data_IF_437630596163
#
_entry.id   IF_437630596163
#
_cell.length_a   1.000
_cell.length_b   1.000
_cell.length_c   1.000
_cell.angle_alpha   90.00
_cell.angle_beta   90.00
_cell.angle_gamma   90.00
#
_symmetry.space_group_name_H-M   'P 1'
#
loop_
_entity.id
_entity.type
_entity.pdbx_description
1 polymer ?
#
# COMPACT_ATOMS: atom_id res chain seq x y z
N UNK A 1 17.16 -2.32 -5.97
CA UNK A 1 16.57 -2.45 -5.48
C UNK A 1 17.25 -3.23 -4.12
N UNK A 2 18.19 -3.89 -3.97
CA UNK A 2 18.96 -4.80 -3.36
C UNK A 2 19.38 -3.39 -2.32
N UNK A 3 19.89 -2.80 -2.17
CA UNK A 3 20.31 -1.80 -1.28
C UNK A 3 19.09 -1.04 -0.74
N UNK A 4 17.97 -0.92 -1.29
CA UNK A 4 16.99 -0.54 -0.50
C UNK A 4 16.22 -1.72 0.84
N UNK A 5 16.28 -2.88 0.49
CA UNK A 5 16.51 -4.11 1.36
C UNK A 5 17.28 -4.37 2.43
N UNK A 6 18.54 -3.86 1.85
CA UNK A 6 19.73 -4.06 2.60
C UNK A 6 19.30 -2.59 3.72
N UNK A 7 19.05 -1.82 3.36
CA UNK A 7 18.93 -1.08 4.23
C UNK A 7 17.97 -0.80 5.15
N UNK A 8 16.45 -1.23 4.82
CA UNK A 8 15.75 -1.63 5.45
C UNK A 8 15.80 -2.90 6.44
N UNK A 9 16.57 -3.62 6.12
CA UNK A 9 17.37 -4.61 7.22
C UNK A 9 18.18 -4.27 8.56
N UNK A 10 19.01 -3.41 7.78
CA UNK A 10 20.05 -2.93 8.67
C UNK A 10 19.51 -1.80 9.66
N UNK A 11 18.50 -1.00 9.38
CA UNK A 11 17.43 -0.45 10.18
C UNK A 11 16.78 -1.57 11.11
N UNK A 12 16.03 -2.04 10.60
CA UNK A 12 15.33 -3.26 11.65
C UNK A 12 16.15 -3.94 12.46
N UNK A 13 17.33 -4.21 12.20
CA UNK A 13 18.69 -5.02 12.97
C UNK A 13 19.35 -3.94 14.28
N UNK A 14 19.00 -2.93 14.11
CA UNK A 14 19.37 -1.68 15.04
C UNK A 14 17.92 -1.53 16.03
N UNK A 15 16.48 -1.58 15.56
CA UNK A 15 15.56 -1.37 16.47
C UNK A 15 15.09 -2.41 17.23
N UNK A 16 15.61 -3.75 16.77
CA UNK A 16 15.46 -4.95 17.38
C UNK A 16 16.65 -5.59 18.24
N UNK A 17 17.49 -4.10 18.90
CA UNK A 17 18.86 -4.05 19.66
C UNK A 17 20.01 -5.20 19.37
N UNK A 18 20.03 -5.67 18.04
CA UNK A 18 20.74 -6.84 17.36
C UNK A 18 22.26 -6.15 17.38
N UNK A 19 22.19 -4.84 17.23
CA UNK A 19 23.55 -3.87 17.06
C UNK A 19 24.51 -4.12 18.35
N UNK A 20 24.17 -4.83 19.56
CA UNK A 20 25.02 -5.13 20.25
C UNK A 20 26.33 -6.03 20.41
N UNK A 21 26.34 -6.64 19.39
CA UNK A 21 27.10 -8.22 18.91
C UNK A 21 28.23 -7.34 18.26
N UNK A 22 29.29 -7.60 18.62
CA UNK A 22 31.16 -6.87 18.11
C UNK A 22 31.08 -6.76 16.82
N UNK A 23 30.57 -5.31 16.27
CA UNK A 23 30.49 -4.59 15.19
C UNK A 23 31.74 -4.86 14.11
N UNK A 24 32.30 -5.66 14.98
CA UNK A 24 33.98 -6.00 14.03
C UNK A 24 33.98 -7.46 13.11
N UNK A 25 32.48 -8.16 13.01
CA UNK A 25 32.62 -9.04 12.19
C UNK A 25 31.47 -9.25 11.12
N UNK A 26 30.23 -8.21 10.93
CA UNK A 26 29.35 -7.97 9.88
C UNK A 26 30.10 -7.11 9.00
N UNK A 27 31.05 -6.81 8.07
CA UNK A 27 31.39 -6.35 7.36
C UNK A 27 31.70 -6.76 6.47
N UNK A 28 31.45 -7.84 6.08
CA UNK A 28 31.59 -8.77 4.33
C UNK A 28 32.89 -8.06 3.72
N UNK A 29 34.39 -8.55 3.45
CA UNK A 29 34.99 -8.33 2.49
C UNK A 29 35.33 -8.20 1.25
N UNK A 30 33.57 -8.73 0.52
CA UNK A 30 33.70 -8.59 -1.15
C UNK A 30 32.87 -7.75 -1.94
N UNK A 31 32.73 -6.23 -0.70
CA UNK A 31 32.54 -5.47 -1.65
C UNK A 31 33.97 -4.92 -2.64
N UNK A 32 34.13 -5.98 -3.70
CA UNK A 32 34.54 -5.88 -5.05
C UNK A 32 34.80 -4.21 -5.65
N UNK A 33 34.92 -3.54 -4.67
CA UNK A 33 35.07 -1.88 -5.26
C UNK A 33 35.60 -1.95 -6.89
N UNK A 34 35.36 -2.19 -7.61
CA UNK A 34 35.43 -1.64 -9.31
C UNK A 34 35.84 -0.61 -9.02
N UNK A 35 37.43 -0.09 -9.48
CA UNK A 35 37.56 1.12 -10.30
C UNK A 35 38.62 1.44 -9.34
N UNK A 36 40.18 1.66 -9.83
CA UNK A 36 41.29 2.54 -9.77
C UNK A 36 41.76 3.02 -8.76
N UNK A 37 43.67 2.93 -8.00
CA UNK A 37 44.11 3.61 -7.40
C UNK A 37 43.22 4.58 -6.10
N UNK A 38 43.86 4.17 -4.80
CA UNK A 38 44.44 5.07 -4.28
C UNK A 38 45.65 4.61 -3.79
N UNK A 39 46.48 5.55 -3.84
CA UNK A 39 47.88 5.41 -3.56
C UNK A 39 48.00 5.22 -1.89
N UNK A 40 48.73 4.37 -1.59
CA UNK A 40 49.29 4.37 -0.03
C UNK A 40 50.28 5.76 0.44
N UNK A 41 49.24 6.36 1.23
CA UNK A 41 49.64 7.25 2.11
C UNK A 41 49.71 6.95 3.78
N UNK A 42 50.70 6.21 4.26
CA UNK A 42 50.42 5.33 5.77
C UNK A 42 50.50 6.74 6.73
N UNK A 43 50.25 6.54 7.72
CA UNK A 43 50.29 7.27 9.64
C UNK A 43 49.08 8.25 9.48
N UNK A 44 48.51 7.39 10.57
CA UNK A 44 47.04 8.52 10.75
C UNK A 44 46.20 7.56 11.57
N UNK A 45 46.23 7.10 12.48
CA UNK A 45 45.92 6.20 13.51
C UNK A 45 45.04 7.02 14.55
N UNK A 46 43.44 6.90 13.35
CA UNK A 46 42.24 7.90 13.84
C UNK A 46 41.84 6.99 14.55
N UNK A 47 42.00 6.95 15.76
CA UNK A 47 41.02 5.90 16.67
C UNK A 47 39.56 6.41 16.48
N UNK A 48 38.55 5.21 15.81
CA UNK A 48 37.46 5.82 15.78
C UNK A 48 37.00 4.71 17.24
N UNK A 49 37.34 6.06 18.26
CA UNK A 49 36.83 5.63 19.68
C UNK A 49 35.79 6.46 20.12
N UNK A 50 35.09 7.24 19.10
CA UNK A 50 33.53 7.93 19.13
C UNK A 50 32.35 7.67 18.44
N UNK A 51 32.12 6.30 17.97
CA UNK A 51 30.81 5.60 17.65
C UNK A 51 30.57 5.31 18.94
N UNK A 52 29.54 5.99 19.33
CA UNK A 52 28.90 5.85 21.30
C UNK A 52 28.44 4.43 21.00
N UNK A 53 28.49 3.87 22.32
CA UNK A 53 27.78 2.63 22.83
C UNK A 53 26.77 2.48 22.56
N UNK A 54 26.72 1.83 21.26
CA UNK A 54 25.27 1.17 20.97
C UNK A 54 24.56 0.17 21.47
N UNK A 55 25.18 -0.10 22.57
CA UNK A 55 24.54 -1.30 23.71
C UNK A 55 22.85 -1.10 23.67
N UNK A 56 22.01 -0.77 23.01
CA UNK A 56 20.79 0.12 23.14
C UNK A 56 19.71 -1.14 23.12
N UNK A 57 18.81 -1.44 24.34
CA UNK A 57 18.22 -2.71 24.41
C UNK A 57 16.84 -2.63 23.30
N UNK A 58 16.11 -3.59 22.63
CA UNK A 58 15.34 -3.69 22.15
C UNK A 58 14.34 -2.54 22.33
N UNK A 59 13.83 -1.75 20.89
CA UNK A 59 13.06 -0.72 21.35
C UNK A 59 11.62 -1.43 21.77
N UNK A 60 10.64 -1.34 22.36
CA UNK A 60 9.29 -2.11 22.17
C UNK A 60 8.69 -1.06 21.53
N UNK A 61 8.43 -1.37 20.04
CA UNK A 61 8.78 -0.92 18.89
C UNK A 61 6.34 -1.19 18.59
N UNK A 62 5.78 -0.48 18.52
CA UNK A 62 4.23 -0.14 18.82
C UNK A 62 3.81 0.41 17.20
N UNK A 63 4.12 1.10 16.54
CA UNK A 63 4.07 1.17 15.41
C UNK A 63 4.97 0.97 14.31
N UNK A 64 5.05 0.71 12.95
CA UNK A 64 5.99 0.57 12.55
C UNK A 64 5.22 0.86 10.86
N UNK A 65 5.97 2.10 10.62
CA UNK A 65 5.66 3.11 9.11
C UNK A 65 6.76 2.81 8.05
N UNK A 66 6.37 1.99 6.84
CA UNK A 66 7.51 1.78 6.10
C UNK A 66 6.72 2.41 4.43
N UNK A 67 7.28 3.68 4.32
CA UNK A 67 7.51 4.28 2.83
C UNK A 67 8.06 4.02 1.94
N UNK A 68 7.52 4.06 0.67
CA UNK A 68 8.60 3.83 -0.69
C UNK A 68 9.17 2.07 -0.21
N UNK A 69 8.41 1.36 0.14
CA UNK A 69 8.70 0.21 0.17
C UNK A 69 8.42 -1.03 -1.23
N UNK A 70 9.60 -1.20 -1.62
CA UNK A 70 9.72 -1.99 -3.32
C UNK A 70 8.85 -2.90 -3.17
N UNK A 71 7.83 -3.13 -4.25
CA UNK A 71 7.02 -4.19 -4.68
C UNK A 71 8.00 -5.38 -5.26
N UNK A 72 8.77 -5.66 -4.68
CA UNK A 72 9.81 -6.73 -5.05
C UNK A 72 9.62 -7.73 -3.81
N UNK A 73 9.96 -9.24 -3.93
CA UNK A 73 10.11 -9.80 -2.50
C UNK A 73 11.33 -10.01 -2.50
N UNK A 74 11.98 -9.75 -1.29
CA UNK A 74 13.32 -10.49 -1.22
C UNK A 74 13.80 -11.23 0.05
N UNK A 75 14.20 -12.70 -0.32
CA UNK A 75 14.03 -13.71 0.59
C UNK A 75 15.21 -13.17 1.59
N UNK A 76 16.14 -12.76 1.42
CA UNK A 76 17.26 -12.05 2.71
C UNK A 76 16.56 -11.40 3.36
N UNK A 77 15.50 -10.48 3.05
CA UNK A 77 14.70 -9.73 4.39
C UNK A 77 14.12 -10.71 4.75
N UNK A 78 13.40 -10.79 4.33
CA UNK A 78 11.90 -12.07 5.33
C UNK A 78 12.81 -12.91 5.89
N UNK A 79 14.16 -13.61 5.95
CA UNK A 79 14.72 -14.77 6.58
C UNK A 79 15.21 -14.09 7.68
N UNK A 80 16.06 -12.80 7.19
CA UNK A 80 17.19 -11.79 8.44
C UNK A 80 16.22 -12.32 9.72
N UNK A 81 17.12 -12.69 10.90
CA UNK A 81 16.94 -12.42 12.00
C UNK A 81 15.89 -11.70 12.96
N UNK A 82 16.74 -10.16 12.31
CA UNK A 82 16.19 -8.95 12.01
C UNK A 82 14.75 -8.36 12.25
N UNK A 83 14.51 -9.14 10.97
CA UNK A 83 12.79 -9.19 10.55
C UNK A 83 12.12 -10.01 11.58
N UNK A 84 12.71 -11.43 11.50
CA UNK A 84 11.46 -11.99 12.05
C UNK A 84 11.26 -11.97 13.49
N UNK A 85 12.68 -11.38 14.43
CA UNK A 85 12.26 -10.69 15.86
C UNK A 85 11.69 -9.56 15.68
N UNK A 86 11.47 -8.65 14.35
CA UNK A 86 10.69 -7.64 14.36
C UNK A 86 8.90 -7.78 14.13
N UNK A 87 8.73 -8.82 13.19
CA UNK A 87 7.60 -9.31 13.38
C UNK A 87 6.89 -10.23 14.32
N UNK A 88 7.82 -10.57 15.41
CA UNK A 88 7.35 -11.31 16.25
C UNK A 88 7.12 -10.04 17.54
N UNK A 89 7.39 -9.18 17.67
CA UNK A 89 7.41 -8.12 18.97
C UNK A 89 5.60 -8.07 19.10
N UNK A 90 5.20 -8.67 20.38
CA UNK A 90 4.15 -8.33 20.91
C UNK A 90 3.73 -6.89 20.55
N UNK A 91 4.60 -5.80 21.27
CA UNK A 91 4.32 -4.70 21.53
C UNK A 91 3.79 -4.06 19.99
N UNK A 92 3.89 -4.63 18.55
CA UNK A 92 3.55 -4.11 17.67
C UNK A 92 2.03 -4.66 17.38
N UNK A 93 1.53 -3.08 17.25
CA UNK A 93 -0.03 -3.35 17.14
C UNK A 93 -0.05 -2.55 15.80
N UNK A 94 0.70 -1.38 14.91
CA UNK A 94 0.51 -0.71 13.82
C UNK A 94 1.28 -1.12 12.63
N UNK A 95 0.64 -1.38 11.58
CA UNK A 95 1.59 -1.72 10.57
C UNK A 95 1.14 -0.84 9.54
N UNK A 96 2.01 -0.32 8.74
CA UNK A 96 1.84 0.34 7.66
C UNK A 96 2.82 0.51 6.74
N UNK A 97 2.19 -0.23 5.19
CA UNK A 97 2.92 0.01 4.28
C UNK A 97 2.50 0.34 2.69
N UNK A 98 3.37 1.39 2.51
CA UNK A 98 3.52 1.90 1.16
C UNK A 98 4.28 1.48 0.62
N UNK A 99 3.79 0.78 -0.61
CA UNK A 99 4.27 -0.20 -1.98
C UNK A 99 4.71 0.90 -3.09
N UNK A 100 5.35 0.84 -3.07
CA UNK A 100 5.68 2.01 -4.59
C UNK A 100 6.41 0.59 -5.62
N UNK A 101 5.66 0.83 -6.33
CA UNK A 101 6.30 0.50 -7.86
C UNK A 101 7.32 0.71 -8.38
N UNK A 102 8.15 -0.18 -9.26
CA UNK A 102 9.42 -0.12 -9.81
C UNK A 102 8.91 0.64 -11.13
N UNK A 103 9.19 2.07 -11.21
CA UNK A 103 8.96 2.70 -12.97
C UNK A 103 10.61 2.04 -13.64
N UNK A 104 10.85 0.94 -14.24
CA UNK A 104 11.26 0.34 -14.79
C UNK A 104 11.27 1.15 -15.93
N UNK A 105 11.84 2.32 -16.19
CA UNK A 105 12.03 2.83 -17.58
C UNK A 105 12.15 2.09 -18.99
N UNK A 106 12.55 0.68 -18.65
CA UNK A 106 12.85 -0.35 -19.62
C UNK A 106 11.32 -0.66 -20.04
N UNK A 107 10.66 -0.10 -20.58
CA UNK A 107 9.28 -1.25 -21.22
C UNK A 107 9.41 -2.06 -21.74
N UNK A 108 8.67 -3.33 -21.35
CA UNK A 108 9.04 -4.55 -22.42
C UNK A 108 8.32 -4.44 -23.53
N UNK A 109 7.61 -3.08 -23.83
CA UNK A 109 7.86 -2.46 -25.83
C UNK A 109 9.49 -2.60 -26.36
N UNK A 110 10.43 -2.54 -25.30
CA UNK A 110 11.98 -2.59 -25.71
C UNK A 110 12.45 -4.13 -25.18
N UNK A 111 11.85 -5.19 -24.60
CA UNK A 111 12.35 -6.26 -24.03
C UNK A 111 12.82 -7.43 -25.44
N UNK A 112 14.22 -7.63 -25.82
CA UNK A 112 14.49 -8.03 -27.18
C UNK A 112 13.91 -9.53 -27.48
N UNK A 113 12.82 -10.28 -27.06
CA UNK A 113 12.75 -11.66 -27.14
C UNK A 113 11.80 -12.31 -26.76
N UNK A 114 10.85 -10.82 -26.56
CA UNK A 114 9.02 -11.79 -26.27
C UNK A 114 9.17 -11.89 -24.86
N UNK A 115 9.84 -11.45 -23.67
CA UNK A 115 9.89 -11.49 -22.17
C UNK A 115 7.76 -10.66 -21.96
N UNK A 116 7.98 -11.59 -21.21
CA UNK A 116 6.53 -10.80 -20.34
C UNK A 116 6.55 -9.17 -20.31
N UNK A 117 5.13 -8.46 -20.35
CA UNK A 117 5.29 -7.04 -19.76
C UNK A 117 5.16 -6.98 -18.58
N UNK A 118 4.91 -8.10 -17.40
CA UNK A 118 4.69 -8.58 -16.12
C UNK A 118 6.03 -8.54 -14.97
N UNK A 119 6.84 -7.70 -14.11
CA UNK A 119 7.54 -8.22 -13.20
C UNK A 119 7.37 -9.40 -12.71
N UNK A 120 7.57 -10.40 -12.33
CA UNK A 120 7.77 -11.83 -11.74
C UNK A 120 7.94 -11.74 -10.23
N UNK A 121 8.71 -10.43 -9.65
CA UNK A 121 8.98 -9.77 -8.53
C UNK A 121 7.75 -9.36 -7.82
N UNK A 122 6.47 -8.49 -8.28
CA UNK A 122 5.60 -7.68 -8.01
C UNK A 122 4.33 -8.87 -7.64
N UNK A 123 4.52 -10.05 -8.28
CA UNK A 123 3.75 -11.21 -7.96
C UNK A 123 3.96 -12.02 -7.01
N UNK A 124 5.57 -12.24 -6.88
CA UNK A 124 5.90 -13.18 -5.45
C UNK A 124 6.15 -11.98 -4.35
N UNK A 125 6.20 -10.61 -4.48
CA UNK A 125 5.40 -9.94 -3.22
C UNK A 125 4.25 -9.99 -2.76
N UNK A 126 3.34 -9.79 -3.78
CA UNK A 126 1.94 -10.03 -3.24
C UNK A 126 1.45 -11.84 -2.71
N UNK A 127 2.14 -12.58 -3.18
CA UNK A 127 1.68 -13.81 -3.07
C UNK A 127 2.69 -14.36 -1.94
N UNK A 128 3.62 -13.80 -1.76
CA UNK A 128 4.33 -13.79 -0.45
C UNK A 128 4.43 -12.83 1.07
N UNK A 129 3.08 -11.53 1.12
CA UNK A 129 2.73 -10.60 2.19
C UNK A 129 2.14 -11.18 3.59
N UNK A 130 1.21 -12.65 3.14
CA UNK A 130 0.84 -12.85 4.50
C UNK A 130 2.00 -14.21 4.83
N UNK A 131 3.52 -14.66 4.38
CA UNK A 131 4.29 -14.89 5.41
C UNK A 131 5.45 -14.18 5.50
N UNK A 132 5.38 -13.29 5.36
CA UNK A 132 6.34 -12.51 5.50
C UNK A 132 5.78 -10.95 6.16
N UNK A 133 5.21 -9.83 6.34
CA UNK A 133 4.64 -8.70 6.61
C UNK A 133 3.44 -8.86 7.33
N UNK A 134 2.78 -9.67 6.87
CA UNK A 134 1.67 -10.54 7.57
C UNK A 134 1.58 -11.74 7.93
N UNK A 135 2.67 -12.29 8.42
CA UNK A 135 3.02 -13.19 8.93
C UNK A 135 2.23 -13.55 10.20
N UNK A 136 1.70 -14.80 10.39
CA UNK A 136 0.89 -15.04 11.38
C UNK A 136 0.88 -14.49 13.19
N UNK A 137 2.65 -14.24 13.22
CA UNK A 137 2.47 -13.65 14.51
C UNK A 137 2.59 -12.27 14.85
N UNK A 138 2.84 -11.14 13.63
CA UNK A 138 2.11 -10.62 13.70
C UNK A 138 0.85 -10.01 13.77
N UNK A 139 0.25 -11.10 12.87
CA UNK A 139 -1.53 -10.98 12.21
C UNK A 139 -2.20 -10.85 13.74
N UNK A 140 -1.79 -11.86 14.73
CA UNK A 140 -2.72 -12.00 16.00
C UNK A 140 -2.74 -10.89 16.87
N UNK A 141 -1.42 -9.86 16.52
CA UNK A 141 -1.57 -9.00 17.31
C UNK A 141 -1.98 -7.53 16.64
N UNK A 142 -2.28 -7.59 15.36
CA UNK A 142 -2.21 -6.06 14.56
C UNK A 142 -3.58 -5.50 15.03
N UNK A 143 -3.46 -4.25 14.91
CA UNK A 143 -5.03 -3.53 15.62
C UNK A 143 -4.81 -2.57 14.35
N UNK A 144 -4.11 -2.04 13.73
CA UNK A 144 -4.40 -1.13 12.82
C UNK A 144 -3.25 -1.54 11.34
N UNK A 145 -4.00 -2.14 10.45
CA UNK A 145 -3.42 -2.15 9.19
C UNK A 145 -3.46 -1.04 7.92
N UNK A 146 -2.34 -0.63 7.58
CA UNK A 146 -2.58 0.65 6.28
C UNK A 146 -1.84 -0.68 5.26
N UNK A 147 -2.44 -0.50 3.86
CA UNK A 147 -2.23 -1.06 2.79
C UNK A 147 -2.19 -0.10 1.73
N UNK A 148 -1.01 0.84 0.92
CA UNK A 148 -1.35 1.43 0.24
C UNK A 148 -0.31 1.24 -1.11
N UNK A 149 -0.83 0.99 -2.35
CA UNK A 149 0.49 0.68 -3.61
C UNK A 149 -0.04 1.90 -4.30
N UNK A 150 1.31 2.30 -4.59
CA UNK A 150 1.26 3.13 -5.93
C UNK A 150 0.58 2.77 -7.35
N UNK A 151 0.20 1.50 -7.66
CA UNK A 151 -0.80 0.83 -8.51
C UNK A 151 -1.71 0.16 -7.49
N UNK A 152 -2.71 -0.14 -8.81
CA UNK A 152 -4.38 -0.94 -8.19
C UNK A 152 -3.59 -2.49 -8.25
N UNK A 153 -4.13 -2.83 -7.11
CA UNK A 153 -4.02 -4.37 -6.90
C UNK A 153 -5.47 -5.19 -6.24
N UNK A 154 -5.00 -6.38 -5.46
CA UNK A 154 -6.04 -7.34 -5.41
C UNK A 154 -6.65 -7.69 -6.50
N UNK A 155 -7.10 -7.34 -7.52
CA UNK A 155 -7.14 -8.57 -8.52
C UNK A 155 -6.11 -8.86 -9.58
N UNK A 156 -5.03 -7.10 -9.46
CA UNK A 156 -3.53 -7.48 -10.19
C UNK A 156 -2.96 -6.66 -9.87
N UNK A 157 -2.05 -7.12 -9.20
CA UNK A 157 -1.63 -8.54 -8.84
C UNK A 157 -2.36 -8.80 -8.23
N UNK A 158 -3.14 -10.36 -7.99
CA UNK A 158 -3.68 -10.85 -7.11
C UNK A 158 -3.38 -10.81 -5.85
N UNK A 159 -4.16 -9.88 -4.46
CA UNK A 159 -4.16 -10.09 -3.00
C UNK A 159 -4.91 -11.36 -2.63
N UNK A 160 -5.03 -12.50 -2.05
CA UNK A 160 -5.63 -13.41 -1.53
C UNK A 160 -5.72 -13.07 -0.41
N UNK A 161 -6.37 -12.09 0.22
CA UNK A 161 -6.79 -11.96 1.82
C UNK A 161 -7.37 -12.99 2.50
N UNK A 162 -7.94 -14.17 2.23
CA UNK A 162 -8.63 -15.31 3.04
C UNK A 162 -7.50 -15.89 3.43
N UNK A 163 -5.85 -15.96 2.89
CA UNK A 163 -5.01 -16.47 3.62
C UNK A 163 -4.54 -15.77 5.19
N UNK A 164 -5.20 -14.89 5.45
CA UNK A 164 -5.20 -13.67 6.57
C UNK A 164 -6.16 -13.61 7.25
N UNK A 165 -5.69 -13.87 8.79
CA UNK A 165 -6.69 -13.78 9.74
C UNK A 165 -6.22 -12.54 10.82
N UNK A 166 -6.91 -11.54 11.08
CA UNK A 166 -6.50 -10.67 11.71
C UNK A 166 -7.56 -10.01 12.87
N UNK A 167 -7.39 -11.34 14.03
CA UNK A 167 -8.78 -11.11 14.78
C UNK A 167 -8.91 -10.01 15.72
N UNK A 168 -7.80 -9.24 16.25
CA UNK A 168 -6.95 -8.37 16.67
C UNK A 168 -8.03 -6.81 15.89
N UNK A 169 -7.98 -6.65 14.49
CA UNK A 169 -8.41 -5.41 13.90
C UNK A 169 -9.05 -4.65 13.92
N UNK A 170 -8.49 -3.46 14.52
CA UNK A 170 -10.09 -2.78 14.35
C UNK A 170 -10.16 -1.27 13.67
N UNK A 171 -8.67 -0.88 12.75
CA UNK A 171 -8.28 -0.11 11.97
C UNK A 171 -8.26 -0.78 10.48
N UNK A 172 -8.89 -0.40 9.41
CA UNK A 172 -7.98 -0.90 7.98
C UNK A 172 -8.26 0.28 7.39
N UNK A 173 -6.98 0.45 6.78
CA UNK A 173 -7.00 1.75 5.39
C UNK A 173 -6.48 0.99 4.44
N UNK A 174 -6.67 1.01 2.89
CA UNK A 174 -6.50 0.30 1.84
C UNK A 174 -6.70 1.34 1.02
N UNK A 175 -5.59 1.19 0.31
CA UNK A 175 -5.62 2.31 -1.21
C UNK A 175 -5.29 1.69 -2.66
N UNK A 176 -5.89 1.91 -3.19
CA UNK A 176 -6.34 1.62 -4.75
C UNK A 176 -5.88 0.17 -4.75
N UNK A 177 -7.13 -0.56 -3.57
CA UNK A 177 -7.48 -2.04 -3.57
C UNK A 177 -8.59 -2.34 -4.44
N UNK A 178 -8.90 -3.34 -5.48
CA UNK A 178 -9.57 -3.21 -6.70
C UNK A 178 -10.52 -4.67 -6.06
N UNK A 179 -11.78 -4.22 -6.02
CA UNK A 179 -12.76 -5.06 -5.78
C UNK A 179 -13.18 -5.90 -7.28
N UNK A 180 -13.52 -7.03 -7.00
CA UNK A 180 -14.12 -7.62 -7.42
C UNK A 180 -15.08 -9.47 -7.68
N UNK A 181 -14.64 -9.21 -6.49
CA UNK A 181 -15.40 -10.99 -6.18
C UNK A 181 -15.94 -10.42 -4.70
N UNK A 182 -17.43 -11.64 -4.60
CA UNK A 182 -17.84 -11.39 -3.01
C UNK A 182 -17.13 -11.80 -1.86
N UNK A 183 -16.24 -12.89 -1.78
CA UNK A 183 -15.38 -12.92 -0.86
C UNK A 183 -14.75 -12.04 -0.29
N UNK A 184 -14.38 -10.70 -1.02
CA UNK A 184 -13.54 -9.84 -0.51
C UNK A 184 -14.93 -9.17 0.63
N UNK A 185 -16.11 -8.79 0.20
CA UNK A 185 -16.71 -8.00 0.81
C UNK A 185 -17.22 -9.07 2.54
N UNK A 186 -17.30 -10.35 2.11
CA UNK A 186 -17.15 -11.64 3.30
C UNK A 186 -16.10 -11.21 3.76
N UNK A 187 -15.07 -10.63 3.53
CA UNK A 187 -13.72 -11.02 4.64
C UNK A 187 -13.90 -9.86 5.56
N UNK A 188 -13.71 -8.68 4.95
CA UNK A 188 -14.29 -7.37 5.53
C UNK A 188 -14.86 -7.87 6.69
N UNK A 189 -15.95 -8.15 6.56
CA UNK A 189 -17.19 -8.72 7.44
C UNK A 189 -17.14 -9.47 8.37
N UNK A 190 -15.94 -10.27 8.10
CA UNK A 190 -15.09 -11.37 9.42
C UNK A 190 -13.92 -10.76 10.51
N UNK A 191 -13.29 -9.94 9.33
CA UNK A 191 -12.37 -9.28 10.05
C UNK A 191 -12.53 -8.89 11.38
N UNK A 192 -11.48 -8.58 12.50
CA UNK A 192 -11.68 -7.81 13.95
C UNK A 192 -12.72 -8.52 14.80
N UNK A 193 -13.49 -9.65 14.42
CA UNK A 193 -14.43 -10.38 15.30
C UNK A 193 -14.41 -10.76 16.37
N UNK A 194 -12.69 -10.76 16.73
CA UNK A 194 -11.96 -11.35 18.01
C UNK A 194 -11.66 -10.33 18.95
N UNK A 195 -11.59 -8.74 18.41
CA UNK A 195 -11.23 -7.74 19.39
C UNK A 195 -12.31 -7.28 20.13
N UNK A 196 -12.01 -6.78 21.08
CA UNK A 196 -12.69 -6.20 22.60
C UNK A 196 -13.76 -5.61 21.75
N UNK A 197 -14.20 -5.31 20.65
CA UNK A 197 -15.09 -4.16 20.29
C UNK A 197 -15.90 -5.43 19.08
N UNK A 198 -15.21 -6.50 18.87
CA UNK A 198 -16.39 -7.39 17.90
C UNK A 198 -16.15 -7.07 16.54
N UNK A 199 -15.44 -6.53 16.21
CA UNK A 199 -15.27 -6.03 14.39
C UNK A 199 -14.70 -5.21 14.50
N UNK A 200 -14.18 -4.64 12.96
CA UNK A 200 -13.50 -3.57 12.36
C UNK A 200 -14.18 -2.04 13.22
N UNK A 201 -13.55 -1.09 13.41
CA UNK A 201 -14.55 0.13 14.38
C UNK A 201 -13.73 1.31 12.89
N UNK A 202 -12.56 1.01 11.89
CA UNK A 202 -12.55 1.92 11.45
C UNK A 202 -11.97 1.70 10.04
N UNK A 203 -12.68 2.00 8.95
CA UNK A 203 -12.64 1.47 7.80
C UNK A 203 -12.19 3.08 6.59
N UNK A 204 -11.01 2.84 5.64
CA UNK A 204 -10.33 3.97 5.15
C UNK A 204 -10.51 3.08 3.76
N UNK A 205 -10.89 3.79 2.68
CA UNK A 205 -10.83 3.17 1.25
C UNK A 205 -10.49 4.54 0.51
N UNK A 206 -9.21 4.58 0.09
CA UNK A 206 -8.62 5.59 -0.89
C UNK A 206 -8.43 5.14 -2.57
N UNK A 207 -9.10 5.96 -2.97
CA UNK A 207 -8.89 5.55 -4.70
C UNK A 207 -9.18 4.06 -4.95
N UNK A 208 -10.36 3.29 -4.51
CA UNK A 208 -10.22 1.61 -4.15
C UNK A 208 -11.86 1.50 -5.07
N UNK A 209 -11.72 1.43 -6.44
CA UNK A 209 -12.88 0.94 -7.69
C UNK A 209 -13.02 -0.29 -7.33
N UNK A 210 -14.55 -0.34 -7.89
CA UNK A 210 -14.73 -1.94 -8.34
C UNK A 210 -14.49 -2.30 -9.84
N UNK A 211 -13.88 -3.41 -10.07
CA UNK A 211 -13.90 -3.84 -11.38
C UNK A 211 -14.77 -4.43 -11.86
N UNK A 212 -15.70 -4.14 -13.22
CA UNK A 212 -16.80 -4.56 -13.56
C UNK A 212 -16.86 -5.72 -14.78
N UNK A 213 -15.54 -5.43 -15.77
CA UNK A 213 -15.07 -6.05 -16.55
C UNK A 213 -13.40 -6.09 -16.69
N UNK A 214 -13.17 -7.62 -17.13
CA UNK A 214 -11.76 -7.91 -17.23
C UNK A 214 -10.74 -7.75 -18.41
N UNK A 215 -10.62 -8.38 -19.60
CA UNK A 215 -9.90 -8.42 -20.58
C UNK A 215 -8.96 -8.67 -20.48
N UNK A 216 -7.98 -10.27 -20.24
CA UNK A 216 -7.14 -10.55 -20.18
C UNK A 216 -7.02 -11.67 -21.10
N UNK A 217 -5.17 -12.10 -21.59
CA UNK A 217 -4.64 -13.70 -21.93
C UNK A 217 -5.46 -14.40 -21.39
N UNK A 218 -6.21 -15.35 -21.61
CA UNK A 218 -6.60 -16.17 -20.98
C UNK A 218 -5.25 -17.51 -20.51
N UNK A 219 -5.92 -18.65 -20.03
CA UNK A 219 -7.27 -19.01 -19.21
C UNK A 219 -7.51 -18.14 -18.24
N UNK A 220 -8.39 -17.86 -17.42
CA UNK A 220 -9.11 -17.09 -15.74
C UNK A 220 -8.80 -18.81 -15.10
N UNK A 221 -8.89 -18.47 -13.98
CA UNK A 221 -8.21 -19.67 -13.65
C UNK A 221 -10.13 -20.27 -12.86
N UNK A 222 -9.81 -21.87 -12.63
CA UNK A 222 -10.63 -22.38 -12.66
C UNK A 222 -11.09 -22.67 -11.16
N UNK A 223 -10.05 -22.63 -10.67
CA UNK A 223 -10.50 -22.46 -9.20
C UNK A 223 -11.05 -21.54 -8.31
N UNK A 224 -10.54 -20.72 -9.15
CA UNK A 224 -10.45 -18.56 -8.42
C UNK A 224 -11.40 -18.10 -9.41
N UNK A 225 -12.36 -18.73 -9.99
CA UNK A 225 -13.14 -17.83 -11.42
C UNK A 225 -12.93 -16.50 -11.26
N UNK A 226 -12.46 -15.79 -12.15
CA UNK A 226 -12.18 -14.08 -12.88
C UNK A 226 -11.08 -13.58 -12.28
N UNK A 227 -10.21 -14.54 -11.72
CA UNK A 227 -8.49 -14.27 -11.46
C UNK A 227 -8.08 -14.51 -12.49
N UNK A 228 -6.89 -14.14 -13.35
CA UNK A 228 -5.82 -14.44 -14.61
C UNK A 228 -4.99 -15.94 -14.26
N UNK A 229 -4.95 -16.88 -14.64
CA UNK A 229 -3.67 -17.76 -14.08
C UNK A 229 -2.43 -17.12 -14.17
N UNK A 230 -1.39 -17.68 -13.53
CA UNK A 230 0.03 -16.93 -12.97
C UNK A 230 0.89 -17.14 -14.27
N UNK A 231 0.34 -18.17 -15.61
CA UNK A 231 1.03 -18.64 -16.56
C UNK A 231 0.53 -17.89 -17.41
N UNK A 232 -0.52 -17.04 -17.81
CA UNK A 232 -1.29 -16.44 -18.56
C UNK A 232 -0.91 -15.00 -18.34
N UNK A 233 -0.53 -14.56 -17.19
CA UNK A 233 -0.19 -13.84 -16.69
C UNK A 233 1.05 -13.81 -17.51
N UNK A 234 2.25 -14.23 -17.00
CA UNK A 234 3.42 -14.37 -16.98
C UNK A 234 3.72 -14.92 -19.10
N UNK A 235 2.79 -15.24 -19.47
CA UNK A 235 2.64 -15.93 -20.94
C UNK A 235 2.26 -14.35 -21.99
N UNK A 236 2.92 -14.81 -23.73
CA UNK A 236 2.56 -13.67 -24.34
C UNK A 236 1.48 -14.33 -25.12
N UNK A 237 1.76 -15.95 -25.35
CA UNK A 237 0.46 -16.30 -25.86
C UNK A 237 -0.75 -17.40 -25.19
N UNK A 238 -2.02 -16.81 -25.43
CA UNK A 238 -3.03 -17.28 -25.32
C UNK A 238 -4.23 -16.55 -26.04
N UNK A 239 -5.34 -17.20 -26.01
CA UNK A 239 -6.61 -16.38 -26.66
C UNK A 239 -7.07 -15.42 -25.54
N UNK A 240 -7.41 -14.18 -26.26
CA UNK A 240 -8.15 -13.08 -24.85
C UNK A 240 -9.90 -14.17 -24.46
N UNK A 241 -9.81 -13.78 -22.95
CA UNK A 241 -10.94 -14.11 -22.29
C UNK A 241 -11.41 -12.69 -21.98
N UNK A 242 -12.95 -12.37 -21.88
CA UNK A 242 -13.68 -11.38 -20.82
C UNK A 242 -14.38 -11.94 -20.14
N UNK A 243 -14.05 -11.77 -18.88
CA UNK A 243 -14.65 -11.61 -17.82
C UNK A 243 -15.37 -10.70 -17.13
N UNK A 244 -16.87 -10.78 -16.71
CA UNK A 244 -18.05 -10.05 -16.16
C UNK A 244 -18.44 -9.65 -14.71
N UNK A 245 -17.36 -9.28 -13.92
CA UNK A 245 -18.04 -9.53 -12.18
C UNK A 245 -19.21 -8.55 -12.13
N UNK A 246 -20.26 -9.57 -11.41
CA UNK A 246 -21.61 -9.02 -10.88
C UNK A 246 -21.42 -8.03 -9.83
N UNK A 247 -20.13 -8.02 -8.81
CA UNK A 247 -20.38 -7.22 -8.04
C UNK A 247 -20.59 -5.30 -8.11
N UNK A 248 -21.55 -4.44 -7.37
CA UNK A 248 -21.57 -3.14 -7.59
C UNK A 248 -21.35 -2.88 -5.62
N UNK A 249 -21.60 -1.30 -5.88
CA UNK A 249 -21.09 -0.78 -5.12
C UNK A 249 -22.36 -0.35 -3.56
N UNK A 250 -23.44 -0.88 -4.29
CA UNK A 250 -24.75 -1.37 -3.60
C UNK A 250 -25.07 -2.86 -3.05
N UNK A 251 -24.22 -3.64 -3.34
CA UNK A 251 -24.23 -4.84 -2.70
C UNK A 251 -23.07 -4.79 -1.78
N UNK A 252 -21.95 -4.04 -1.54
CA UNK A 252 -20.93 -3.78 -1.03
C UNK A 252 -21.45 -2.97 0.38
N UNK A 253 -21.91 -1.84 0.26
CA UNK A 253 -22.79 -0.86 1.36
C UNK A 253 -23.55 -1.75 2.27
N UNK A 254 -24.77 -1.85 0.97
CA UNK A 254 -26.38 -2.84 1.41
C UNK A 254 -25.72 -4.13 2.61
N UNK A 255 -24.63 -4.59 2.70
CA UNK A 255 -24.15 -6.03 3.40
C UNK A 255 -22.99 -5.38 3.88
N UNK A 256 -21.97 -4.25 4.50
CA UNK A 256 -21.39 -3.60 5.10
C UNK A 256 -22.18 -3.26 6.27
N UNK A 257 -23.29 -2.21 5.86
CA UNK A 257 -24.11 -1.43 6.90
C UNK A 257 -25.09 -2.51 7.62
N UNK A 258 -25.30 -4.03 7.39
CA UNK A 258 -25.70 -4.78 8.34
C UNK A 258 -24.97 -6.11 8.90
N UNK A 259 -23.68 -5.67 8.63
CA UNK A 259 -22.53 -7.13 9.09
C UNK A 259 -21.39 -6.09 9.76
N UNK A 260 -21.07 -4.93 9.75
CA UNK A 260 -20.17 -4.58 9.92
C UNK A 260 -20.43 -3.34 11.39
N UNK A 261 -20.95 -4.24 12.04
CA UNK A 261 -21.91 -3.27 13.09
C UNK A 261 -21.15 -2.53 14.22
N UNK A 262 -20.02 -3.18 13.81
CA UNK A 262 -18.81 -2.10 15.02
C UNK A 262 -18.28 -1.01 14.27
N UNK A 263 -18.41 -0.87 12.91
CA UNK A 263 -17.77 0.33 11.89
C UNK A 263 -18.72 1.68 13.08
N UNK A 264 -17.47 2.02 13.33
CA UNK A 264 -17.75 3.93 13.61
C UNK A 264 -17.03 5.07 12.88
N UNK A 265 -15.92 4.68 12.30
CA UNK A 265 -15.23 5.38 10.85
C UNK A 265 -15.72 5.12 9.65
N UNK A 266 -16.18 5.23 8.81
CA UNK A 266 -15.64 4.88 7.25
C UNK A 266 -15.99 6.15 6.17
N UNK A 267 -14.44 6.22 5.36
CA UNK A 267 -14.04 7.21 4.64
C UNK A 267 -13.88 6.01 3.19
N UNK A 268 -14.15 7.12 2.52
CA UNK A 268 -13.79 6.20 1.00
C UNK A 268 -14.04 7.84 0.03
N UNK A 269 -12.75 7.62 -1.04
CA UNK A 269 -12.85 8.93 -1.71
C UNK A 269 -11.33 8.62 -2.07
N UNK A 270 -10.58 10.16 -2.86
CA UNK A 270 -9.47 10.44 -3.06
C UNK A 270 -9.55 11.89 -2.10
N UNK A 271 -8.24 12.03 -1.86
CA UNK A 271 -7.90 13.22 -0.97
C UNK A 271 -7.71 14.56 -2.54
N UNK A 272 -8.05 15.62 -1.41
CA UNK A 272 -8.31 16.74 -2.38
C UNK A 272 -7.29 17.18 -2.65
N UNK A 273 -5.45 17.05 -2.10
CA UNK A 273 -4.59 17.62 -2.40
C UNK A 273 -3.92 17.54 -3.69
N UNK A 274 -4.69 16.62 -4.56
CA UNK A 274 -4.50 16.14 -5.92
C UNK A 274 -5.06 17.55 -6.97
N UNK A 275 -6.24 18.05 -6.45
CA UNK A 275 -6.37 19.24 -7.48
C UNK A 275 -6.03 20.71 -7.14
N UNK A 276 -5.51 20.97 -6.00
CA UNK A 276 -4.92 22.26 -5.97
C UNK A 276 -3.56 22.23 -6.48
N UNK A 277 -3.49 21.50 -7.43
CA UNK A 277 -1.66 21.21 -7.84
C UNK A 277 -2.22 21.08 -9.02
N UNK A 278 -2.87 21.06 -9.80
CA UNK A 278 -3.24 21.43 -11.16
C UNK A 278 -3.51 23.17 -11.49
N UNK A 279 -4.16 23.61 -10.47
CA UNK A 279 -4.41 25.00 -11.02
C UNK A 279 -3.00 25.89 -10.53
N UNK A 280 -2.21 25.54 -9.54
CA UNK A 280 -1.20 25.81 -9.73
C UNK A 280 0.26 25.97 -10.52
N UNK A 281 -0.29 25.28 -11.08
CA UNK A 281 0.56 24.19 -12.74
C UNK A 281 0.64 25.64 -13.31
N UNK A 282 -0.23 25.81 -13.55
CA UNK A 282 -0.77 27.12 -14.97
C UNK A 282 -0.17 28.52 -14.48
N UNK A 283 0.13 28.54 -13.21
CA UNK A 283 0.64 29.76 -12.76
C UNK A 283 2.34 30.01 -13.13
N UNK A 284 2.84 29.14 -12.77
CA UNK A 284 4.26 28.57 -12.25
C UNK A 284 5.02 28.28 -13.97
N UNK A 285 4.60 28.25 -14.81
CA UNK A 285 5.34 28.10 -16.19
C UNK A 285 6.44 28.85 -16.65
N UNK A 286 7.01 29.84 -15.96
CA UNK A 286 8.04 30.68 -16.38
C UNK A 286 9.36 30.51 -16.20
N UNK A 287 9.63 29.74 -15.15
CA UNK A 287 11.37 29.87 -14.42
C UNK A 287 11.58 28.79 -13.88
N UNK A 288 12.94 28.31 -14.20
CA UNK A 288 13.69 27.22 -13.70
C UNK A 288 13.41 25.94 -14.71
N UNK A 289 14.41 26.32 -15.15
CA UNK A 289 15.27 24.48 -16.03
C UNK A 289 15.70 23.27 -15.09
N UNK A 290 14.70 22.78 -13.92
CA UNK A 290 15.24 21.73 -13.43
C UNK A 290 14.42 20.66 -13.09
N UNK A 291 14.89 19.29 -13.74
CA UNK A 291 13.99 18.50 -13.35
C UNK A 291 14.96 17.38 -12.98
N UNK A 292 14.42 16.95 -11.64
CA UNK A 292 13.05 16.94 -10.99
C UNK A 292 12.64 16.95 -9.39
N UNK A 293 12.59 18.13 -8.68
CA UNK A 293 12.58 18.03 -7.20
C UNK A 293 11.60 18.12 -6.39
N UNK A 294 10.50 18.03 -7.42
CA UNK A 294 9.14 18.48 -6.52
C UNK A 294 8.05 17.24 -6.71
N UNK A 295 7.97 16.04 -7.38
CA UNK A 295 7.18 15.37 -7.31
C UNK A 295 7.66 14.39 -5.64
N UNK A 296 8.37 15.29 -4.78
CA UNK A 296 9.06 15.05 -3.96
C UNK A 296 8.37 15.94 -2.44
N UNK A 297 7.10 16.28 -3.03
CA UNK A 297 6.17 17.25 -1.62
C UNK A 297 5.14 16.38 -1.84
N UNK A 298 4.74 15.26 -2.67
CA UNK A 298 3.85 15.82 -3.39
C UNK A 298 2.51 14.50 -2.77
N UNK A 299 2.95 13.61 -2.34
CA UNK A 299 2.64 12.61 -1.39
C UNK A 299 2.68 12.76 -0.06
N UNK A 300 3.48 13.82 0.67
CA UNK A 300 4.41 14.05 1.29
C UNK A 300 3.46 14.51 2.73
N UNK A 301 2.19 14.48 2.25
CA UNK A 301 1.04 15.00 3.31
C UNK A 301 0.07 14.30 3.08
N UNK A 302 -0.12 13.42 2.11
CA UNK A 302 -1.36 12.88 1.55
C UNK A 302 -1.57 11.60 2.81
N UNK A 303 -1.03 11.38 3.36
CA UNK A 303 -1.47 10.81 4.44
C UNK A 303 -0.88 10.65 5.94
N UNK A 304 -0.82 11.95 6.40
CA UNK A 304 0.37 12.54 6.96
C UNK A 304 -0.33 11.85 8.62
N UNK A 305 -2.00 11.84 8.70
CA UNK A 305 -2.64 11.49 9.57
C UNK A 305 -3.81 11.03 9.10
N UNK A 306 -3.85 9.97 8.36
CA UNK A 306 -4.98 8.87 8.55
C UNK A 306 -5.21 8.30 10.13
N UNK A 307 -5.63 9.06 10.72
CA UNK A 307 -5.28 9.29 12.21
C UNK A 307 -6.39 8.36 12.62
N UNK A 308 -6.24 7.53 14.03
CA UNK A 308 -7.21 8.17 15.19
C UNK A 308 -6.15 8.24 15.90
N UNK A 309 -5.53 9.77 16.52
CA UNK A 309 -4.83 9.85 17.59
C UNK A 309 -5.49 9.57 18.67
N UNK A 310 -4.85 8.92 19.39
CA UNK A 310 -5.11 8.72 20.93
C UNK A 310 -4.99 10.00 21.90
N UNK A 311 -5.77 10.31 22.52
CA UNK A 311 -5.97 11.35 23.60
C UNK A 311 -4.84 11.22 24.69
N UNK A 312 -3.80 12.10 24.82
CA UNK A 312 -2.24 12.54 25.47
C UNK A 312 -1.34 13.19 25.30
N UNK A 313 -1.07 14.03 26.51
CA UNK A 313 0.03 15.32 26.58
C UNK A 313 1.12 14.86 25.91
N UNK A 314 1.87 15.69 25.20
CA UNK A 314 2.52 15.78 24.24
C UNK A 314 3.89 16.12 25.38
N UNK A 315 5.48 15.54 25.47
CA UNK A 315 6.42 16.02 25.82
C UNK A 315 7.34 16.36 24.55
N UNK A 316 7.99 17.48 24.69
CA UNK A 316 9.03 18.04 23.68
C UNK A 316 10.50 16.99 23.71
N UNK A 317 11.01 17.13 22.35
CA UNK A 317 11.81 18.41 22.13
C UNK A 317 12.41 17.99 20.91
N UNK A 318 13.00 19.24 20.04
CA UNK A 318 13.90 19.22 18.67
C UNK A 318 13.19 18.68 17.56
N UNK A 319 12.59 19.48 16.62
CA UNK A 319 12.71 19.52 15.48
C UNK A 319 12.31 21.37 15.05
N UNK A 320 13.56 22.23 15.30
CA UNK A 320 12.93 23.56 15.04
C UNK A 320 12.33 23.99 13.27
N UNK A 321 12.44 23.04 12.76
CA UNK A 321 11.49 23.20 11.31
C UNK A 321 10.47 22.68 11.06
N UNK A 322 9.62 22.41 11.99
CA UNK A 322 8.17 21.54 11.95
C UNK A 322 7.41 23.12 12.33
N UNK A 323 7.77 23.74 13.45
CA UNK A 323 7.09 24.97 13.78
C UNK A 323 6.50 25.92 13.15
N UNK A 324 6.60 25.79 11.92
CA UNK A 324 5.89 26.95 11.17
C UNK A 324 4.78 25.90 10.04
N UNK A 325 4.38 24.66 10.06
CA UNK A 325 3.59 23.71 9.89
C UNK A 325 2.25 23.58 10.93
N UNK A 326 2.34 23.37 12.23
CA UNK A 326 1.39 23.47 12.72
C UNK A 326 0.42 24.00 13.30
N UNK A 327 0.19 25.45 12.45
CA UNK A 327 -0.88 25.83 12.17
C UNK A 327 -2.08 25.15 11.10
N UNK A 328 -1.51 24.39 10.18
CA UNK A 328 -2.21 23.93 8.94
C UNK A 328 -2.36 22.24 9.39
N UNK A 329 -2.09 21.45 9.93
CA UNK A 329 -1.86 19.97 10.21
C UNK A 329 -3.31 19.24 10.40
N UNK A 330 -4.47 20.13 10.70
CA UNK A 330 -5.34 19.74 11.62
C UNK A 330 -6.85 19.13 10.75
N UNK A 331 -6.85 18.83 9.75
CA UNK A 331 -8.08 18.61 9.03
C UNK A 331 -7.49 17.68 7.49
N UNK A 332 -7.38 16.43 7.46
CA UNK A 332 -7.37 15.94 5.93
C UNK A 332 -9.10 16.07 5.46
N UNK A 333 -8.96 16.98 4.17
CA UNK A 333 -10.39 17.10 3.82
C UNK A 333 -10.35 15.58 2.84
N UNK A 334 -11.36 14.68 2.55
CA UNK A 334 -11.57 14.04 1.48
C UNK A 334 -12.30 14.55 0.45
N UNK A 335 -12.59 14.49 -0.27
CA UNK A 335 -12.40 14.64 -1.68
C UNK A 335 -13.96 13.59 -1.83
N UNK A 336 -14.70 14.09 -1.29
CA UNK A 336 -15.88 13.07 -1.11
C UNK A 336 -16.80 13.49 -2.48
N UNK A 337 -16.38 14.13 -3.70
CA UNK A 337 -17.31 13.84 -4.85
C UNK A 337 -17.37 12.58 -5.29
N UNK A 338 -18.31 12.43 -5.30
CA UNK A 338 -18.73 10.84 -6.14
C UNK A 338 -17.80 10.82 -7.65
N UNK A 339 -17.23 11.78 -8.47
CA UNK A 339 -16.35 10.94 -9.24
C UNK A 339 -15.11 10.29 -8.89
N UNK A 340 -15.00 10.60 -7.11
CA UNK A 340 -13.38 10.11 -6.83
C UNK A 340 -14.26 8.84 -5.68
N UNK A 341 -15.25 8.86 -5.37
CA UNK A 341 -15.99 7.79 -4.83
C UNK A 341 -16.79 6.46 -5.59
N UNK A 342 -17.06 5.33 -4.89
CA UNK A 342 -17.90 4.38 -6.21
C UNK A 342 -17.66 4.28 -7.17
N UNK A 343 -16.11 4.18 -7.85
CA UNK A 343 -15.75 4.50 -9.11
C UNK A 343 -15.52 2.91 -9.71
N UNK A 344 -15.89 3.06 -10.73
CA UNK A 344 -15.74 1.52 -11.53
C UNK A 344 -14.33 1.75 -12.66
N UNK A 345 -14.40 0.28 -12.72
CA UNK A 345 -13.13 0.38 -13.76
C UNK A 345 -13.14 -0.92 -14.68
N UNK A 346 -12.78 -0.93 -16.10
CA UNK A 346 -12.59 -2.20 -16.63
C UNK A 346 -10.84 -2.29 -16.61
N UNK A 347 -10.51 -3.69 -16.95
CA UNK A 347 -9.26 -3.98 -17.23
C UNK A 347 -8.75 -4.60 -18.39
N UNK A 348 -8.31 -3.70 -19.55
CA UNK A 348 -8.15 -4.58 -20.84
C UNK A 348 -6.20 -4.09 -21.19
N UNK A 349 -6.17 -5.63 -21.21
CA UNK A 349 -4.77 -6.14 -21.76
C UNK A 349 -3.88 -5.26 -22.94
N UNK A 350 -5.02 -4.96 -23.89
CA UNK A 350 -4.31 -4.18 -24.99
C UNK A 350 -4.23 -2.74 -24.72
N UNK A 351 -4.48 -2.18 -23.81
CA UNK A 351 -3.98 -1.04 -23.64
C UNK A 351 -2.84 -0.69 -23.04
N UNK A 352 -1.92 -1.89 -22.28
CA UNK A 352 -0.82 -2.09 -22.29
C UNK A 352 0.24 -2.03 -23.10
N UNK A 353 -0.19 -2.25 -24.54
CA UNK A 353 0.80 -1.77 -25.43
C UNK A 353 0.71 -0.47 -26.04
N UNK A 354 0.21 0.35 -25.44
CA UNK A 354 0.15 1.91 -25.64
C UNK A 354 0.26 2.61 -24.20
N UNK A 355 -0.14 2.06 -23.34
CA UNK A 355 0.06 2.62 -21.59
C UNK A 355 0.13 1.32 -21.11
N UNK A 356 1.45 0.84 -20.98
CA UNK A 356 1.47 -0.43 -19.81
C UNK A 356 1.60 0.34 -18.14
N UNK A 357 1.61 1.77 -18.10
CA UNK A 357 1.48 2.19 -16.71
C UNK A 357 -0.18 2.24 -16.30
N UNK A 358 -0.98 2.43 -17.30
CA UNK A 358 -2.32 2.03 -17.19
C UNK A 358 -3.60 1.89 -17.99
N UNK A 359 -3.36 0.24 -17.75
CA UNK A 359 -4.04 -1.04 -18.60
C UNK A 359 -5.81 -0.33 -17.98
N UNK A 360 -6.20 0.43 -17.04
CA UNK A 360 -7.46 0.32 -16.66
C UNK A 360 -8.35 1.77 -17.23
N UNK A 361 -9.58 1.07 -17.62
CA UNK A 361 -10.36 2.62 -18.36
C UNK A 361 -10.92 2.61 -17.29
N UNK A 362 -11.18 3.78 -17.31
CA UNK A 362 -12.36 4.99 -16.43
C UNK A 362 -13.39 4.85 -17.28
N UNK A 363 -14.59 3.88 -17.71
CA UNK A 363 -15.62 4.36 -18.89
C UNK A 363 -16.59 5.88 -17.99
N UNK A 364 -16.85 6.34 -19.51
CA UNK A 364 -17.01 7.76 -19.40
C UNK A 364 -16.55 8.99 -19.61
N UNK A 365 -17.17 10.08 -19.94
CA UNK A 365 -16.95 11.00 -19.87
C UNK A 365 -16.03 11.59 -18.86
N UNK A 366 -14.89 12.41 -18.63
CA UNK A 366 -14.19 12.81 -17.48
C UNK A 366 -15.70 13.85 -16.49
N UNK A 367 -15.31 13.82 -15.47
CA UNK A 367 -16.70 14.55 -15.01
C UNK A 367 -17.73 14.14 -15.26
N UNK A 368 -18.13 12.74 -15.35
CA UNK A 368 -19.88 12.46 -15.75
C UNK A 368 -19.86 10.83 -14.49
N UNK A 369 -20.62 10.83 -13.33
CA UNK A 369 -20.82 9.82 -12.64
C UNK A 369 -21.43 8.55 -13.59
N UNK A 370 -20.60 7.63 -13.96
CA UNK A 370 -20.84 6.72 -14.20
C UNK A 370 -20.71 5.53 -14.21
N UNK A 371 -21.52 4.18 -14.15
CA UNK A 371 -21.61 2.90 -13.93
C UNK A 371 -22.40 2.13 -14.88
N UNK A 372 -21.73 0.24 -14.51
CA UNK A 372 -22.25 -0.15 -15.93
C UNK A 372 -23.45 -0.80 -16.11
N UNK A 373 -24.68 -0.35 -15.42
CA UNK A 373 -25.54 -0.57 -15.69
C UNK A 373 -26.22 0.50 -15.35
N UNK A 374 -28.00 1.21 -15.79
CA UNK A 374 -29.05 2.30 -15.68
C UNK A 374 -29.38 1.60 -14.57
N UNK A 375 -29.61 2.89 -13.82
CA UNK A 375 -29.95 3.17 -12.36
C UNK A 375 -29.02 2.51 -11.16
N UNK A 376 -28.10 1.88 -11.84
CA UNK A 376 -26.57 1.33 -10.61
C UNK A 376 -26.21 2.74 -9.78
N UNK A 377 -26.29 3.96 -10.81
CA UNK A 377 -25.72 5.62 -9.58
C UNK A 377 -26.17 5.30 -8.61
N UNK A 378 -27.73 5.70 -8.96
CA UNK A 378 -29.36 5.88 -7.97
C UNK A 378 -29.21 4.72 -6.72
N UNK A 379 -29.13 3.64 -6.91
CA UNK A 379 -28.69 2.59 -6.00
C UNK A 379 -27.57 2.57 -5.17
N UNK A 380 -26.36 2.70 -6.10
CA UNK A 380 -25.39 3.06 -5.28
C UNK A 380 -25.12 3.83 -4.20
N UNK A 381 -25.90 4.89 -4.18
CA UNK A 381 -26.18 6.12 -3.95
C UNK A 381 -26.79 6.28 -2.63
N UNK A 382 -28.33 5.27 -2.75
CA UNK A 382 -29.11 5.20 -1.65
C UNK A 382 -28.42 3.86 -0.76
N UNK A 383 -27.66 3.15 -0.47
CA UNK A 383 -26.84 2.27 -0.01
C UNK A 383 -25.86 3.14 0.44
N UNK A 384 -25.13 4.26 -0.06
CA UNK A 384 -23.97 4.66 0.71
C UNK A 384 -24.91 5.02 1.75
N UNK A 385 -25.69 5.88 1.43
CA UNK A 385 -26.27 7.13 2.87
C UNK A 385 -26.72 6.03 3.98
N UNK A 386 -27.49 4.81 3.08
CA UNK A 386 -28.09 3.71 4.61
C UNK A 386 -26.70 3.23 5.45
N UNK A 387 -25.48 2.89 4.71
CA UNK A 387 -24.11 2.77 4.94
C UNK A 387 -23.81 3.85 6.40
N UNK A 388 -23.76 5.08 5.89
CA UNK A 388 -23.24 6.15 6.27
C UNK A 388 -24.39 6.76 7.69
N UNK A 389 -25.62 6.32 7.40
CA UNK A 389 -26.29 6.66 8.76
C UNK A 389 -26.37 5.67 9.50
N UNK A 390 -26.14 4.44 9.23
CA UNK A 390 -25.42 3.21 10.32
C UNK A 390 -24.29 3.68 10.96
N UNK A 391 -23.38 4.04 10.43
CA UNK A 391 -22.00 4.42 10.94
C UNK A 391 -22.05 5.20 11.97
N UNK A 392 -23.24 6.60 11.38
CA UNK A 392 -22.77 7.76 12.39
C UNK A 392 -23.87 7.38 13.71
N UNK A 393 -24.83 6.81 13.46
CA UNK A 393 -25.01 6.24 14.65
C UNK A 393 -25.04 5.26 15.76
N UNK A 394 -23.75 4.98 15.13
CA UNK A 394 -22.59 3.96 15.87
C UNK A 394 -21.51 4.89 16.77
N UNK A 395 -21.70 5.87 16.40
CA UNK A 395 -20.10 7.07 16.50
C UNK A 395 -20.90 7.79 17.77
N UNK A 396 -21.96 8.03 18.14
CA UNK A 396 -22.81 8.91 19.04
C UNK A 396 -22.91 8.00 20.29
#
# INVERSE_FOLDING_TARGET
MQHRHDMLDTILYWIVGMGNKDTRQIIEPDAVFHGDKIQEYSEGKSSITDLADFSQPAIPLQQLTITNLPDNHDDRLHTSESFLKLMSMASLRDLRLHVEARRDLHHPVRAPDGSSPFSPGKYKFFNNLYVSWLAPDIAKTLQTLTLHCKDFWGWFPKMDLRRIELPQLKVLSLGRYVFSHQWQIDWFASTGKQNGSGGLEELYLHDCPILYEATHIGPFDTFDPGYPLLKSVLGIVGERETHKYPIRWHVIFSQWARSLNKLKVFHMGRSTYQNSLQDTFTKTHQDVQDKPLRQRIWYDLLEELASPCPSGPVAHSRLEHASNLEGQMTSVKFNQNRDFQMKYIKYNIERERYNAYWPWVHPGEPYECWAPEEGTVMRDDAAYEMLMDAVDSRAM
#
